data_IF_044923223120
#
_entry.id   IF_044923223120
#
_cell.length_a   1.000
_cell.length_b   1.000
_cell.length_c   1.000
_cell.angle_alpha   90.00
_cell.angle_beta   90.00
_cell.angle_gamma   90.00
#
_symmetry.space_group_name_H-M   'P 1'
#
loop_
_entity.id
_entity.type
_entity.pdbx_description
1 polymer ?
#
# COMPACT_ATOMS: atom_id res chain seq x y z
N UNK A 1 -33.50 -16.65 57.84
CA UNK A 1 -31.99 -16.40 57.90
C UNK A 1 -31.70 -17.03 56.24
N UNK A 2 -32.99 -17.59 54.77
CA UNK A 2 -32.37 -17.76 53.89
C UNK A 2 -32.26 -17.08 52.62
N UNK A 3 -32.72 -15.61 52.39
CA UNK A 3 -32.97 -14.57 51.64
C UNK A 3 -32.09 -13.50 51.31
N UNK A 4 -31.31 -13.31 52.82
CA UNK A 4 -29.80 -12.17 52.42
C UNK A 4 -28.96 -12.48 51.89
N UNK A 5 -28.73 -13.91 51.45
CA UNK A 5 -27.32 -14.57 50.52
C UNK A 5 -27.46 -14.30 49.30
N UNK A 6 -28.54 -14.25 48.58
CA UNK A 6 -28.86 -14.55 47.08
C UNK A 6 -28.39 -12.77 46.79
N UNK A 7 -29.12 -12.08 47.69
CA UNK A 7 -28.93 -10.88 47.37
C UNK A 7 -27.82 -10.14 46.84
N UNK A 8 -26.82 -10.25 47.75
CA UNK A 8 -24.97 -10.08 47.83
C UNK A 8 -24.32 -10.82 46.60
N UNK A 9 -24.77 -11.68 46.55
CA UNK A 9 -24.34 -12.35 45.33
C UNK A 9 -24.69 -12.12 43.79
N UNK A 10 -25.48 -11.25 43.60
CA UNK A 10 -26.37 -10.45 42.42
C UNK A 10 -25.85 -9.22 42.48
N UNK A 11 -25.38 -8.40 43.40
CA UNK A 11 -24.67 -7.67 43.71
C UNK A 11 -22.89 -7.38 42.69
N UNK A 12 -21.91 -8.46 43.23
CA UNK A 12 -20.84 -9.00 42.96
C UNK A 12 -21.47 -8.95 41.41
N UNK A 13 -21.75 -9.56 40.83
CA UNK A 13 -22.02 -9.76 39.18
C UNK A 13 -22.00 -8.64 38.13
N UNK A 14 -22.37 -7.38 38.79
CA UNK A 14 -23.27 -6.49 37.99
C UNK A 14 -21.80 -5.45 38.04
N UNK A 15 -20.83 -5.88 38.82
CA UNK A 15 -19.66 -4.96 38.63
C UNK A 15 -18.06 -5.38 38.29
N UNK A 16 -18.52 -6.11 36.91
CA UNK A 16 -17.41 -6.46 35.86
C UNK A 16 -17.49 -5.37 34.43
N UNK A 17 -16.49 -4.17 34.85
CA UNK A 17 -16.51 -3.43 33.94
C UNK A 17 -15.76 -4.16 32.46
N UNK A 18 -17.29 -4.06 31.62
CA UNK A 18 -16.92 -4.68 30.54
C UNK A 18 -15.94 -3.41 29.72
N UNK A 19 -14.66 -3.82 30.05
CA UNK A 19 -13.74 -3.07 29.32
C UNK A 19 -13.29 -3.05 27.89
N UNK A 20 -14.24 -2.55 27.18
CA UNK A 20 -13.98 -2.52 25.94
C UNK A 20 -12.95 -1.82 25.95
N UNK A 21 -11.76 -3.08 24.87
CA UNK A 21 -10.25 -2.11 24.54
C UNK A 21 -10.89 -2.15 23.25
N UNK A 22 -11.29 -0.27 23.73
CA UNK A 22 -10.95 0.65 21.62
C UNK A 22 -9.37 0.23 21.97
N UNK A 23 -9.26 -0.69 20.64
CA UNK A 23 -8.29 -0.68 19.51
C UNK A 23 -8.32 0.43 18.88
N UNK A 24 -7.66 1.73 19.04
CA UNK A 24 -7.21 2.03 17.88
C UNK A 24 -6.85 1.77 16.94
N UNK A 25 -7.50 1.68 15.67
CA UNK A 25 -6.27 0.98 14.47
C UNK A 25 -5.50 1.83 14.35
N UNK A 26 -3.87 1.54 14.40
CA UNK A 26 -2.91 2.45 13.76
C UNK A 26 -3.70 2.56 12.49
N UNK A 27 -3.15 3.63 12.26
CA UNK A 27 -3.33 4.80 10.90
C UNK A 27 -2.26 3.93 10.01
N UNK A 28 -3.07 3.37 8.83
CA UNK A 28 -1.96 2.76 8.16
C UNK A 28 -1.59 3.85 7.09
N UNK A 29 -0.50 4.14 6.57
CA UNK A 29 -0.32 5.38 6.04
C UNK A 29 0.71 4.43 4.45
N UNK A 30 0.57 4.85 2.81
CA UNK A 30 1.38 4.92 2.31
C UNK A 30 2.64 5.72 1.98
N UNK A 31 3.81 4.49 2.14
CA UNK A 31 5.37 5.07 2.27
C UNK A 31 5.69 5.94 1.58
N UNK A 32 5.08 6.02 -0.38
CA UNK A 32 5.57 6.24 -1.03
C UNK A 32 5.48 8.18 -1.01
N UNK A 33 6.32 8.87 -0.73
CA UNK A 33 6.79 10.04 -1.23
C UNK A 33 7.12 10.95 -2.68
N UNK A 34 6.84 12.07 -2.49
CA UNK A 34 7.41 12.73 -4.24
C UNK A 34 5.70 12.32 -5.32
N UNK A 35 4.66 12.28 -4.38
CA UNK A 35 3.46 12.47 -5.35
C UNK A 35 3.68 13.33 -6.49
N UNK A 36 4.19 14.38 -6.59
CA UNK A 36 4.21 15.29 -7.71
C UNK A 36 4.82 14.92 -8.53
N UNK A 37 6.62 14.42 -8.36
CA UNK A 37 7.36 13.58 -9.47
C UNK A 37 6.21 12.22 -10.32
N UNK A 38 5.63 11.69 -9.67
CA UNK A 38 4.38 10.67 -10.10
C UNK A 38 3.34 11.19 -11.17
N UNK A 39 2.93 12.51 -10.77
CA UNK A 39 2.09 13.08 -11.54
C UNK A 39 2.35 13.81 -12.70
N UNK A 40 3.86 13.85 -12.73
CA UNK A 40 4.28 14.38 -13.92
C UNK A 40 4.62 13.35 -15.17
N UNK A 41 5.35 12.29 -14.80
CA UNK A 41 5.00 11.18 -15.41
C UNK A 41 4.02 10.29 -15.36
N UNK A 42 2.85 10.74 -14.48
CA UNK A 42 1.66 10.31 -15.47
C UNK A 42 1.18 10.70 -16.80
N UNK A 43 1.11 12.51 -16.28
CA UNK A 43 0.64 13.03 -17.27
C UNK A 43 1.68 13.29 -18.40
N UNK A 44 3.20 12.68 -18.63
CA UNK A 44 3.90 12.32 -19.90
C UNK A 44 3.90 10.70 -20.12
N UNK A 45 2.57 9.65 -19.55
CA UNK A 45 2.32 8.92 -20.26
C UNK A 45 1.65 8.90 -20.90
N UNK A 46 0.64 9.56 -20.32
CA UNK A 46 -0.76 9.71 -20.89
C UNK A 46 -0.79 10.56 -22.48
N UNK A 47 0.32 11.62 -22.11
CA UNK A 47 0.80 12.54 -23.33
C UNK A 47 1.06 11.84 -24.27
N UNK A 48 1.70 10.79 -23.90
CA UNK A 48 2.47 9.71 -25.22
C UNK A 48 1.19 8.64 -25.33
N UNK A 49 0.39 7.91 -24.74
CA UNK A 49 -0.96 7.07 -24.98
C UNK A 49 -1.60 8.30 -26.19
N UNK A 50 -1.90 9.31 -25.83
CA UNK A 50 -2.77 9.98 -26.95
C UNK A 50 -2.03 10.27 -27.84
N UNK A 51 -1.15 10.71 -28.35
CA UNK A 51 -0.44 10.77 -29.57
C UNK A 51 -0.12 9.44 -30.04
N UNK A 52 0.20 8.11 -29.53
CA UNK A 52 0.53 6.91 -29.45
C UNK A 52 -0.80 5.95 -28.96
N UNK A 53 -1.60 6.03 -29.94
CA UNK A 53 -2.89 5.00 -29.39
C UNK A 53 -2.41 3.46 -29.80
N UNK A 54 -2.72 2.96 -28.64
CA UNK A 54 -1.99 1.41 -28.75
C UNK A 54 -2.95 0.54 -29.40
N UNK A 55 -2.95 -0.50 -29.82
CA UNK A 55 -3.75 -1.27 -30.49
C UNK A 55 -3.57 -3.02 -29.92
N UNK A 56 -4.51 -2.95 -29.66
CA UNK A 56 -4.44 -4.59 -29.38
C UNK A 56 -3.50 -5.08 -28.24
N UNK A 57 -3.18 -4.75 -26.96
CA UNK A 57 -2.33 -5.81 -26.09
C UNK A 57 -2.62 -7.18 -26.39
N UNK A 58 -0.92 -7.49 -26.76
CA UNK A 58 -0.82 -8.89 -25.91
C UNK A 58 -0.11 -8.97 -24.18
N UNK A 59 -0.48 -9.57 -23.27
CA UNK A 59 0.21 -10.02 -22.27
C UNK A 59 1.32 -9.25 -22.23
N UNK A 60 1.91 -8.21 -21.40
CA UNK A 60 2.76 -7.99 -21.27
C UNK A 60 3.94 -9.00 -19.87
N UNK A 61 5.19 -9.32 -20.20
CA UNK A 61 5.46 -10.27 -18.83
C UNK A 61 6.92 -9.28 -18.71
N UNK A 62 6.87 -8.92 -17.03
CA UNK A 62 7.48 -7.66 -16.30
C UNK A 62 8.33 -8.86 -15.43
N UNK A 63 9.53 -8.67 -14.98
CA UNK A 63 10.61 -8.95 -14.57
C UNK A 63 10.32 -8.50 -13.03
N UNK A 64 10.69 -8.87 -11.66
CA UNK A 64 10.78 -8.69 -11.01
C UNK A 64 11.56 -9.28 -9.87
N UNK A 65 12.98 -8.46 -9.29
CA UNK A 65 14.36 -9.01 -8.79
C UNK A 65 13.48 -8.88 -7.19
N UNK A 66 12.88 -10.12 -6.60
CA UNK A 66 12.58 -9.82 -5.09
C UNK A 66 14.21 -10.53 -3.95
N UNK A 67 14.47 -9.00 -3.47
CA UNK A 67 15.69 -9.06 -2.51
C UNK A 67 15.23 -9.14 -1.25
N UNK A 68 15.19 -10.67 -0.60
CA UNK A 68 14.71 -10.78 0.57
C UNK A 68 16.01 -10.55 1.81
N UNK A 69 15.71 -9.33 2.27
CA UNK A 69 16.57 -8.88 3.26
C UNK A 69 16.54 -9.61 4.71
N UNK A 70 17.74 -9.65 5.48
CA UNK A 70 18.25 -10.56 6.62
C UNK A 70 18.87 -9.66 7.50
N UNK A 71 18.96 -9.62 8.97
CA UNK A 71 20.29 -9.10 9.12
C UNK A 71 21.58 -9.65 8.56
N UNK A 72 22.52 -8.66 9.45
CA UNK A 72 23.52 -9.69 8.94
C UNK A 72 23.99 -11.34 9.11
N UNK A 73 23.48 -12.12 9.84
CA UNK A 73 23.72 -13.29 9.80
C UNK A 73 22.66 -13.75 9.44
N UNK A 74 21.82 -13.24 8.25
CA UNK A 74 20.59 -13.74 7.53
C UNK A 74 19.21 -13.96 8.27
N UNK A 75 19.32 -13.66 9.47
CA UNK A 75 17.66 -14.55 10.27
C UNK A 75 16.77 -12.94 9.97
N UNK A 76 15.73 -13.36 9.77
CA UNK A 76 14.40 -12.70 9.74
C UNK A 76 14.02 -12.85 8.48
N UNK A 77 14.67 -12.93 7.36
CA UNK A 77 14.29 -12.97 6.17
C UNK A 77 12.50 -13.13 6.03
N UNK A 78 11.76 -12.49 5.16
CA UNK A 78 10.69 -13.10 4.45
C UNK A 78 10.98 -14.55 4.09
N UNK A 79 10.47 -15.67 4.55
CA UNK A 79 9.70 -16.76 4.04
C UNK A 79 9.59 -17.07 2.15
N UNK A 80 10.28 -17.21 1.52
CA UNK A 80 9.87 -17.74 -0.06
C UNK A 80 8.46 -17.98 -0.27
N UNK A 81 7.91 -19.29 0.18
CA UNK A 81 6.98 -19.65 0.46
C UNK A 81 6.06 -17.94 0.31
N UNK A 82 6.04 -17.28 0.97
CA UNK A 82 4.82 -16.46 1.47
C UNK A 82 5.01 -15.38 -0.03
N UNK A 83 6.67 -15.25 -0.43
CA UNK A 83 7.15 -14.65 -1.12
C UNK A 83 6.08 -15.15 -2.70
N UNK A 84 6.19 -16.31 -3.01
CA UNK A 84 5.35 -16.79 -3.89
C UNK A 84 3.72 -16.81 -3.90
N UNK A 85 3.19 -16.96 -2.55
CA UNK A 85 1.55 -16.41 -2.56
C UNK A 85 1.59 -15.25 -2.69
N UNK A 86 2.48 -14.03 -2.72
CA UNK A 86 2.75 -12.88 -2.98
C UNK A 86 2.42 -12.74 -4.59
N UNK A 87 3.26 -13.31 -5.15
CA UNK A 87 3.78 -12.91 -6.55
C UNK A 87 1.97 -14.28 -7.14
N UNK A 88 0.93 -14.97 -6.58
CA UNK A 88 0.22 -15.15 -7.08
C UNK A 88 -0.93 -14.39 -6.60
N UNK A 89 -1.18 -13.77 -6.11
CA UNK A 89 -1.94 -12.28 -5.98
C UNK A 89 -1.52 -11.17 -6.79
N UNK A 90 -0.42 -10.94 -6.97
CA UNK A 90 -0.09 -9.81 -8.23
C UNK A 90 -0.28 -10.40 -9.49
N UNK A 91 -0.32 -11.56 -9.77
CA UNK A 91 -0.95 -12.13 -11.27
C UNK A 91 -2.31 -11.85 -10.76
N UNK A 92 -3.46 -12.08 -9.77
CA UNK A 92 -5.04 -11.85 -9.69
C UNK A 92 -5.19 -10.51 -10.01
N UNK A 93 -4.24 -9.53 -9.23
CA UNK A 93 -4.55 -8.16 -9.73
C UNK A 93 -4.42 -7.06 -10.82
N UNK A 94 -3.11 -7.97 -11.83
CA UNK A 94 -3.12 -7.36 -12.63
C UNK A 94 -2.93 -7.87 -13.74
N UNK A 95 -3.11 -9.34 -14.10
CA UNK A 95 -3.90 -10.30 -15.48
C UNK A 95 -4.45 -9.21 -16.02
N UNK A 96 -5.85 -9.07 -15.35
CA UNK A 96 -6.77 -8.28 -16.08
C UNK A 96 -6.59 -7.27 -16.90
N UNK A 97 -5.83 -6.41 -16.44
CA UNK A 97 -4.77 -5.64 -17.01
C UNK A 97 -3.60 -5.96 -18.15
N UNK A 98 -3.73 -6.85 -18.49
CA UNK A 98 -2.29 -7.63 -19.51
C UNK A 98 -1.06 -7.57 -18.71
N UNK A 99 -1.32 -7.26 -17.24
CA UNK A 99 0.40 -7.55 -16.94
C UNK A 99 1.03 -8.58 -16.27
N UNK A 100 1.96 -9.55 -16.41
CA UNK A 100 2.35 -10.79 -15.65
C UNK A 100 3.18 -11.01 -15.32
N UNK A 101 3.34 -10.85 -14.28
CA UNK A 101 4.75 -10.60 -13.12
C UNK A 101 5.70 -11.90 -13.02
N UNK A 102 7.04 -11.95 -13.47
CA UNK A 102 7.55 -13.23 -12.63
C UNK A 102 8.85 -12.58 -11.88
N UNK A 103 9.28 -13.66 -11.28
CA UNK A 103 10.50 -13.58 -10.81
C UNK A 103 11.65 -13.16 -11.89
N UNK A 104 12.76 -12.48 -11.60
CA UNK A 104 14.17 -12.43 -12.86
C UNK A 104 14.65 -13.68 -11.99
N UNK A 105 15.25 -14.42 -13.46
CA UNK A 105 16.08 -15.47 -13.06
C UNK A 105 15.66 -16.76 -12.42
N UNK A 106 14.24 -17.07 -12.31
CA UNK A 106 13.54 -18.05 -11.81
C UNK A 106 14.34 -17.78 -9.81
N UNK A 107 14.78 -16.97 -9.45
CA UNK A 107 14.92 -17.03 -8.59
C UNK A 107 14.68 -15.78 -7.20
N UNK A 108 15.36 -16.01 -6.02
CA UNK A 108 15.26 -14.89 -4.99
C UNK A 108 16.56 -14.17 -4.94
N UNK A 109 17.18 -13.32 -4.39
CA UNK A 109 17.94 -12.63 -4.10
C UNK A 109 18.35 -12.09 -2.66
N UNK A 110 19.07 -13.13 -1.58
CA UNK A 110 19.84 -12.79 -0.59
C UNK A 110 20.49 -11.77 0.14
N UNK A 111 19.97 -10.60 0.96
CA UNK A 111 20.69 -9.60 1.17
C UNK A 111 20.45 -9.35 2.62
N UNK A 112 22.43 -9.85 3.08
CA UNK A 112 22.47 -9.81 4.86
C UNK A 112 23.05 -8.25 4.91
N UNK A 113 22.24 -7.32 5.48
CA UNK A 113 22.05 -6.28 6.07
C UNK A 113 21.39 -5.98 7.52
N UNK A 114 21.86 -5.93 8.31
CA UNK A 114 21.38 -5.56 9.86
C UNK A 114 20.77 -3.89 9.31
N UNK A 115 21.61 -3.13 8.61
CA UNK A 115 20.87 -1.63 8.40
C UNK A 115 20.22 -1.72 7.20
N UNK A 116 19.55 -2.16 6.28
CA UNK A 116 18.95 -2.37 5.42
C UNK A 116 17.48 -3.07 5.66
N UNK A 117 18.12 -3.98 6.85
CA UNK A 117 16.60 -4.58 7.25
C UNK A 117 16.15 -3.76 8.14
N UNK A 118 16.75 -2.91 9.20
CA UNK A 118 15.89 -2.15 10.15
C UNK A 118 15.41 -0.91 9.94
N UNK A 119 16.50 0.02 9.03
CA UNK A 119 16.59 1.31 8.15
C UNK A 119 16.64 1.55 7.00
N UNK A 120 16.22 0.68 6.39
CA UNK A 120 16.13 1.12 5.22
C UNK A 120 15.85 2.54 4.35
N UNK A 121 15.81 3.41 5.27
CA UNK A 121 15.11 5.18 4.76
C UNK A 121 16.78 5.90 4.65
N UNK A 122 17.80 5.15 6.08
CA UNK A 122 19.13 5.78 5.90
C UNK A 122 19.81 6.17 4.79
N UNK A 123 20.41 7.28 4.57
CA UNK A 123 21.64 6.83 3.47
C UNK A 123 22.15 6.07 3.05
N UNK A 124 22.99 5.52 3.78
CA UNK A 124 24.32 4.46 3.47
C UNK A 124 22.96 3.02 3.22
N UNK A 125 21.76 2.68 3.18
CA UNK A 125 20.76 1.64 2.91
C UNK A 125 20.52 2.17 1.47
N UNK A 126 19.84 3.27 1.53
CA UNK A 126 19.63 3.65 0.05
C UNK A 126 20.82 3.19 -1.03
N UNK A 127 22.08 3.99 -0.90
CA UNK A 127 23.34 3.92 -1.50
C UNK A 127 23.66 2.27 -2.04
N UNK A 128 23.24 1.56 -0.86
CA UNK A 128 23.26 0.00 -0.48
C UNK A 128 22.44 -0.86 -1.51
N UNK A 129 21.21 -0.41 -1.12
CA UNK A 129 20.26 -0.68 -2.14
C UNK A 129 20.03 -0.64 -3.83
N UNK A 130 20.62 0.65 -4.06
CA UNK A 130 20.75 1.40 -4.88
C UNK A 130 21.94 0.18 -5.96
N UNK A 131 22.81 0.02 -5.27
CA UNK A 131 24.02 -0.89 -6.12
C UNK A 131 23.81 -2.11 -5.81
N UNK A 132 22.97 -2.99 -5.05
CA UNK A 132 22.09 -4.25 -5.47
C UNK A 132 21.38 -4.28 -6.17
N UNK A 133 20.59 -3.56 -6.81
CA UNK A 133 19.37 -3.61 -8.01
C UNK A 133 19.96 -4.22 -8.81
N UNK A 134 19.01 -5.05 -9.70
CA UNK A 134 19.31 -5.62 -11.00
C UNK A 134 18.68 -4.61 -11.78
N UNK A 135 19.28 -4.91 -12.84
CA UNK A 135 18.90 -3.96 -14.61
C UNK A 135 17.79 -4.66 -14.80
N UNK A 136 17.12 -4.00 -15.97
CA UNK A 136 15.85 -4.22 -16.43
C UNK A 136 14.87 -4.89 -15.65
N UNK A 137 14.36 -4.64 -14.73
CA UNK A 137 13.28 -5.55 -13.86
C UNK A 137 12.55 -5.08 -12.60
N UNK A 138 11.64 -4.52 -12.27
CA UNK A 138 11.52 -3.90 -10.71
C UNK A 138 12.28 -4.42 -9.68
N UNK A 139 12.39 -3.79 -8.77
CA UNK A 139 13.22 -3.87 -7.90
C UNK A 139 12.33 -3.95 -6.53
N UNK A 140 12.13 -5.07 -5.74
CA UNK A 140 12.01 -5.07 -4.55
C UNK A 140 12.42 -5.72 -3.19
N UNK A 141 12.36 -4.95 -2.28
CA UNK A 141 13.59 -4.76 -0.89
C UNK A 141 12.32 -5.70 0.14
N UNK A 142 12.27 -6.76 0.64
CA UNK A 142 11.73 -6.66 1.34
C UNK A 142 12.59 -7.08 2.80
N UNK A 143 12.11 -5.97 3.58
CA UNK A 143 12.88 -5.33 4.63
C UNK A 143 12.09 -5.64 6.22
N UNK A 144 12.66 -5.74 7.41
CA UNK A 144 11.73 -5.54 8.66
C UNK A 144 10.74 -4.08 9.28
N UNK A 145 11.13 -3.43 8.53
CA UNK A 145 10.65 -2.08 8.75
C UNK A 145 10.19 -1.47 7.42
N UNK A 146 9.66 -0.58 6.95
CA UNK A 146 9.34 -0.10 5.43
C UNK A 146 9.33 1.49 5.66
N UNK A 147 10.03 2.07 6.50
CA UNK A 147 10.34 3.38 6.99
C UNK A 147 10.78 4.11 5.69
N UNK A 148 9.99 5.30 4.75
CA UNK A 148 10.64 6.11 3.78
C UNK A 148 11.65 6.70 4.44
N UNK A 149 12.64 7.65 3.50
CA UNK A 149 13.73 8.63 3.06
C UNK A 149 12.71 9.41 3.20
N UNK A 150 12.61 10.51 4.19
CA UNK A 150 11.61 12.03 4.36
C UNK A 150 10.30 11.83 4.91
N UNK A 151 10.55 12.47 6.33
CA UNK A 151 8.86 12.71 7.37
C UNK A 151 8.66 11.88 7.77
N UNK A 152 8.15 12.50 9.23
CA UNK A 152 7.44 12.03 10.43
C UNK A 152 5.84 11.63 9.85
N UNK A 153 5.90 10.10 10.08
CA UNK A 153 4.23 9.38 9.96
C UNK A 153 3.65 9.37 10.82
N UNK A 154 2.44 10.09 10.84
CA UNK A 154 1.57 9.79 11.68
C UNK A 154 0.78 8.57 11.86
N UNK A 155 1.52 7.30 11.49
CA UNK A 155 0.99 6.00 11.07
C UNK A 155 1.86 5.24 11.10
N UNK A 156 1.64 3.45 10.47
CA UNK A 156 2.91 2.78 10.35
C UNK A 156 2.84 2.37 8.54
N UNK A 157 3.99 3.17 8.14
CA UNK A 157 4.45 2.42 7.06
C UNK A 157 4.66 1.15 6.39
N UNK A 158 3.96 0.72 5.69
CA UNK A 158 3.81 -0.86 5.27
C UNK A 158 4.46 -0.99 3.90
N UNK A 159 4.97 -0.03 3.03
CA UNK A 159 5.24 0.12 1.96
C UNK A 159 5.68 0.92 1.58
N UNK A 160 6.84 1.27 0.50
CA UNK A 160 6.99 2.38 -0.57
C UNK A 160 7.17 2.01 -1.79
N UNK A 161 7.41 2.95 -2.74
CA UNK A 161 7.95 2.72 -3.89
C UNK A 161 9.09 4.38 -3.60
N UNK A 162 10.15 4.34 -4.85
CA UNK A 162 11.22 5.27 -4.44
C UNK A 162 10.85 5.93 -5.87
N UNK A 163 10.40 7.25 -6.10
CA UNK A 163 10.65 7.51 -7.74
C UNK A 163 11.80 7.80 -8.34
N UNK A 164 12.60 8.35 -7.14
CA UNK A 164 14.17 9.00 -7.15
C UNK A 164 15.00 8.04 -7.68
N UNK A 165 14.60 6.29 -6.92
CA UNK A 165 15.80 5.59 -6.79
C UNK A 165 14.95 4.44 -7.58
N UNK A 166 14.02 4.27 -7.96
CA UNK A 166 12.92 3.38 -8.84
C UNK A 166 13.11 1.92 -8.31
N UNK A 167 12.87 1.83 -6.92
CA UNK A 167 12.81 0.06 -6.01
C UNK A 167 11.65 0.47 -5.12
N UNK A 168 11.01 -0.37 -5.25
CA UNK A 168 10.23 -0.39 -3.58
C UNK A 168 10.60 -1.35 -2.84
N UNK A 169 10.50 -0.99 -0.92
CA UNK A 169 10.58 -1.50 -0.10
C UNK A 169 9.21 -2.03 0.36
N UNK A 170 8.92 -3.41 0.89
CA UNK A 170 8.12 -3.92 1.82
C UNK A 170 8.53 -4.36 2.63
N UNK A 171 7.78 -3.96 4.12
CA UNK A 171 7.26 -5.22 5.26
C UNK A 171 7.27 -6.42 4.90
N UNK A 172 8.01 -6.99 5.65
CA UNK A 172 8.36 -8.34 5.63
C UNK A 172 6.58 -9.10 6.41
N UNK A 173 5.57 -8.22 7.17
CA UNK A 173 4.50 -9.05 7.67
C UNK A 173 3.60 -8.78 6.37
N UNK A 174 3.92 -7.89 5.29
CA UNK A 174 2.50 -7.39 4.62
C UNK A 174 3.07 -7.97 2.84
N UNK A 175 4.30 -9.23 2.80
CA UNK A 175 4.17 -10.53 1.88
C UNK A 175 3.54 -11.31 2.74
N UNK A 176 2.47 -11.46 1.95
CA UNK A 176 1.95 -12.92 1.99
C UNK A 176 0.39 -12.49 1.07
N UNK A 177 -0.40 -13.79 0.74
CA UNK A 177 -1.47 -13.64 0.19
C UNK A 177 -2.53 -13.08 0.15
N UNK A 178 -2.63 -12.07 1.19
CA UNK A 178 -4.14 -11.47 1.27
C UNK A 178 -3.48 -9.77 1.36
N UNK A 179 -2.48 -9.32 1.61
CA UNK A 179 -1.42 -8.08 1.53
C UNK A 179 -1.83 -7.48 0.32
N UNK A 180 -2.53 -6.40 0.03
CA UNK A 180 -2.48 -5.45 -1.12
C UNK A 180 -0.92 -4.31 -1.21
N UNK A 181 -0.34 -4.40 0.18
CA UNK A 181 0.88 -3.72 -0.11
C UNK A 181 1.46 -3.45 -1.04
N UNK A 182 2.14 -4.48 -1.63
CA UNK A 182 3.08 -4.73 -2.75
C UNK A 182 2.15 -4.56 -3.94
N UNK A 183 0.86 -4.65 -4.23
CA UNK A 183 -0.09 -4.52 -5.42
C UNK A 183 -0.40 -3.03 -5.80
N UNK A 184 -0.34 -2.29 -4.16
CA UNK A 184 -0.45 -0.66 -4.47
C UNK A 184 0.85 -0.09 -4.83
N UNK A 185 2.11 -0.63 -4.29
CA UNK A 185 3.28 0.38 -4.39
C UNK A 185 3.68 0.18 -5.54
N UNK A 186 3.23 -1.21 -6.45
CA UNK A 186 3.66 -1.43 -8.10
C UNK A 186 2.56 -0.49 -8.74
N UNK A 187 1.70 0.08 -7.83
CA UNK A 187 0.51 1.03 -8.82
C UNK A 187 1.37 2.33 -8.92
N UNK A 188 2.17 2.72 -7.63
CA UNK A 188 2.46 3.82 -8.09
C UNK A 188 4.16 3.89 -8.62
N UNK A 189 4.66 2.90 -8.81
CA UNK A 189 5.29 2.29 -9.45
C UNK A 189 5.48 2.80 -11.02
N UNK A 190 3.84 2.39 -11.29
CA UNK A 190 3.18 2.57 -12.78
C UNK A 190 2.94 4.02 -13.02
N UNK A 191 3.34 4.62 -11.76
CA UNK A 191 2.79 6.04 -12.11
C UNK A 191 1.52 6.49 -11.71
N UNK A 192 0.30 5.66 -11.43
CA UNK A 192 -0.25 5.60 -10.62
C UNK A 192 -0.74 6.21 -9.09
N UNK A 193 -1.40 7.68 -8.98
CA UNK A 193 -1.53 8.45 -7.84
C UNK A 193 -2.80 7.62 -7.05
N UNK A 194 -2.28 7.81 -5.45
CA UNK A 194 -3.97 7.95 -5.16
C UNK A 194 -4.98 8.24 -5.39
N UNK A 195 -5.91 7.50 -5.58
CA UNK A 195 -7.23 7.36 -6.31
C UNK A 195 -7.96 8.69 -5.20
N UNK A 196 -7.92 8.74 -4.27
CA UNK A 196 -8.18 10.16 -3.06
C UNK A 196 -7.40 11.21 -3.12
N UNK A 197 -6.22 11.67 -4.16
CA UNK A 197 -5.31 12.25 -3.85
C UNK A 197 -5.76 13.81 -3.20
N UNK A 198 -5.42 14.52 -2.48
CA UNK A 198 -5.32 15.60 -1.76
C UNK A 198 -6.39 15.44 -0.80
N UNK A 199 -6.71 14.08 -0.25
CA UNK A 199 -7.24 13.78 1.16
C UNK A 199 -6.93 13.19 1.76
N UNK A 200 -5.63 12.39 1.68
CA UNK A 200 -4.69 10.97 2.05
C UNK A 200 -4.40 11.29 2.79
N UNK A 201 -4.33 12.38 3.90
CA UNK A 201 -3.74 12.78 5.17
C UNK A 201 -4.69 13.58 6.13
N UNK A 202 -6.11 13.74 5.75
CA UNK A 202 -6.95 14.16 6.44
C UNK A 202 -8.37 13.96 6.67
N UNK A 203 -8.93 12.98 7.31
CA UNK A 203 -10.07 12.17 7.87
C UNK A 203 -11.17 12.96 7.54
N UNK A 204 -12.04 12.71 6.74
CA UNK A 204 -13.52 13.27 6.11
C UNK A 204 -13.83 13.78 7.14
N UNK A 205 -14.57 14.69 7.73
CA UNK A 205 -15.72 15.94 8.87
C UNK A 205 -16.48 16.95 8.05
N UNK A 206 -17.55 16.23 8.49
CA UNK A 206 -18.86 17.17 7.90
C UNK A 206 -18.63 18.64 8.55
N UNK A 207 -18.53 18.76 9.48
CA UNK A 207 -18.24 20.31 9.99
C UNK A 207 -16.88 21.09 9.48
N UNK A 208 -15.86 20.58 8.84
CA UNK A 208 -14.54 20.93 8.39
C UNK A 208 -14.42 21.14 6.71
N UNK A 209 -15.26 19.90 6.20
CA UNK A 209 -15.70 19.63 4.91
C UNK A 209 -16.35 19.92 3.94
N UNK A 210 -17.82 20.22 5.13
CA UNK A 210 -19.02 20.44 4.37
C UNK A 210 -19.86 18.88 3.82
N UNK A 211 -20.77 19.05 3.08
CA UNK A 211 -21.41 17.92 2.82
C UNK A 211 -21.56 18.10 1.22
N UNK A 212 -20.42 18.62 0.59
CA UNK A 212 -20.59 18.70 -0.77
C UNK A 212 -18.54 19.15 -1.38
N UNK A 213 -18.48 17.91 -2.45
CA UNK A 213 -17.25 18.19 -2.59
C UNK A 213 -16.87 19.49 -3.34
N UNK A 214 -15.85 19.87 -2.76
CA UNK A 214 -15.38 21.14 -3.81
C UNK A 214 -14.52 20.98 -5.10
N UNK A 215 -14.35 21.86 -6.16
CA UNK A 215 -13.52 21.71 -7.38
C UNK A 215 -11.99 21.12 -6.61
N UNK A 216 -11.63 21.23 -5.58
CA UNK A 216 -10.12 21.04 -5.47
C UNK A 216 -10.43 20.50 -3.63
N UNK A 217 -9.07 19.62 -3.28
CA UNK A 217 -9.29 18.67 -2.13
C UNK A 217 -8.73 19.72 -0.88
N UNK A 218 -8.68 19.64 0.08
CA UNK A 218 -8.21 19.90 1.12
C UNK A 218 -6.24 20.66 1.14
N UNK A 219 -6.43 19.27 0.65
CA UNK A 219 -4.36 19.97 -0.02
C UNK A 219 -4.13 20.47 -1.31
N UNK A 220 -5.55 21.07 -1.96
CA UNK A 220 -5.45 22.20 -3.02
C UNK A 220 -5.06 21.56 -4.28
N UNK A 221 -5.15 20.17 -4.41
CA UNK A 221 -5.58 19.18 -5.60
C UNK A 221 -6.62 19.14 -6.56
N UNK A 222 -6.76 19.38 -7.42
CA UNK A 222 -7.86 19.11 -8.27
C UNK A 222 -8.59 18.01 -7.76
N UNK A 223 -9.98 17.67 -7.22
CA UNK A 223 -10.70 16.63 -7.09
C UNK A 223 -10.95 16.02 -8.32
N UNK A 224 -10.56 14.48 -8.20
CA UNK A 224 -10.66 13.81 -9.42
C UNK A 224 -12.23 13.39 -9.67
N UNK A 225 -13.34 14.13 -10.61
CA UNK A 225 -14.62 13.96 -11.15
C UNK A 225 -14.90 11.95 -11.66
N UNK A 226 -16.00 11.65 -10.93
CA UNK A 226 -16.40 9.88 -11.49
C UNK A 226 -16.42 10.41 -12.91
N UNK A 227 -16.42 11.74 -13.54
CA UNK A 227 -16.45 11.89 -14.99
C UNK A 227 -15.33 12.46 -16.04
N UNK A 228 -14.41 12.15 -15.24
CA UNK A 228 -13.14 13.26 -16.27
C UNK A 228 -12.40 11.89 -16.69
N UNK A 229 -12.46 12.09 -17.82
CA UNK A 229 -11.46 11.60 -18.82
C UNK A 229 -11.34 10.35 -18.99
N UNK A 230 -11.47 9.00 -18.55
CA UNK A 230 -11.27 7.64 -18.31
C UNK A 230 -12.23 7.35 -18.15
N UNK A 231 -12.69 6.24 -19.05
CA UNK A 231 -13.98 5.64 -19.21
C UNK A 231 -13.89 4.80 -17.93
N UNK A 232 -14.87 4.79 -17.21
CA UNK A 232 -15.51 3.52 -16.73
C UNK A 232 -14.56 3.10 -14.76
N UNK A 233 -14.92 3.72 -13.98
CA UNK A 233 -14.68 3.19 -12.40
C UNK A 233 -16.06 2.78 -12.01
N UNK A 234 -17.15 3.17 -12.44
CA UNK A 234 -18.47 3.00 -11.78
C UNK A 234 -19.31 2.29 -12.90
N UNK A 235 -18.85 1.39 -14.01
CA UNK A 235 -20.23 0.33 -14.59
C UNK A 235 -19.41 -0.62 -14.33
N UNK A 236 -20.14 -1.58 -13.35
CA UNK A 236 -19.59 -2.45 -12.50
C UNK A 236 -19.86 -2.94 -11.02
N UNK A 237 -20.88 -2.43 -10.83
CA UNK A 237 -21.72 -2.42 -9.62
C UNK A 237 -22.84 -1.38 -9.87
N UNK A 238 -24.00 -1.92 -9.37
CA UNK A 238 -25.05 -1.57 -9.67
C UNK A 238 -25.57 -1.78 -8.01
N UNK A 239 -24.14 -2.07 -6.96
CA UNK A 239 -24.57 -2.62 -5.73
C UNK A 239 -23.97 -2.15 -4.25
N UNK A 240 -22.80 -0.56 -5.17
CA UNK A 240 -21.94 -0.77 -3.87
C UNK A 240 -22.78 0.51 -3.48
N UNK A 241 -24.22 1.12 -3.81
CA UNK A 241 -24.99 2.05 -3.14
C UNK A 241 -25.88 1.77 -2.04
N UNK A 242 -26.34 0.36 -1.73
CA UNK A 242 -27.20 -0.06 -0.97
C UNK A 242 -26.17 -0.75 0.46
N UNK A 243 -25.05 0.16 0.90
CA UNK A 243 -24.77 -0.43 1.91
C UNK A 243 -24.89 0.82 3.50
N UNK A 244 -25.17 2.08 2.90
CA UNK A 244 -24.94 3.36 3.45
C UNK A 244 -26.93 3.14 4.21
N UNK A 245 -27.63 2.88 3.66
CA UNK A 245 -29.22 2.93 4.72
C UNK A 245 -29.81 1.82 5.28
N UNK A 246 -29.47 1.22 6.42
CA UNK A 246 -29.73 0.41 6.79
C UNK A 246 -29.12 0.78 8.22
N UNK A 247 -29.38 1.80 9.26
CA UNK A 247 -30.08 1.48 10.57
C UNK A 247 -30.55 2.95 11.12
N UNK A 248 -31.32 3.23 10.55
CA UNK A 248 -32.51 4.02 11.85
C UNK A 248 -33.26 2.89 12.37
#
# INVERSE_FOLDING_TARGET
MKNRLIQTFIAIFCILPLFSEIHAQAKIICGTHDLEELDKRQTENMEFLARNPLQQRAPIYIPIAIHLVGDNNGVGRASEYKVIEQMNQLYKDYVKMGAIFYLRDSTFYYVNSTRIYNTPESSVSVDSMNRLKKGNCINVFVSKTATPPSTSSIGTTLGYYSPTYDYLVVKIDQINKYSGTLSHELGHFFSLPHTFRGWDFEPWDQATHGTTVTALSPGGVPNERVNGGMGFNCTGTSEANRGWRQNL
#
